data_IF_978525014732
#
_entry.id   IF_978525014732
#
_cell.length_a   1.000
_cell.length_b   1.000
_cell.length_c   1.000
_cell.angle_alpha   90.00
_cell.angle_beta   90.00
_cell.angle_gamma   90.00
#
_symmetry.space_group_name_H-M   'P 1'
#
loop_
_entity.id
_entity.type
_entity.pdbx_description
1 polymer ?
#
# COMPACT_ATOMS: atom_id res chain seq x y z
N UNK A 1 -6.22 13.34 -21.86
CA UNK A 1 -7.50 13.20 -20.68
C UNK A 1 -6.86 12.18 -19.79
N UNK A 2 -6.88 12.56 -18.41
CA UNK A 2 -5.71 11.81 -17.53
C UNK A 2 -7.18 11.44 -16.80
N UNK A 3 -6.60 9.91 -16.91
CA UNK A 3 -6.71 9.28 -15.36
C UNK A 3 -6.35 8.38 -13.81
N UNK A 4 -6.67 8.75 -12.72
CA UNK A 4 -5.59 8.44 -11.49
C UNK A 4 -6.71 7.57 -10.68
N UNK A 5 -6.89 6.39 -10.51
CA UNK A 5 -7.28 5.56 -9.47
C UNK A 5 -6.51 3.81 -9.60
N UNK A 6 -7.38 3.38 -8.53
CA UNK A 6 -7.14 1.98 -7.44
C UNK A 6 -7.96 1.56 -8.33
N UNK A 7 -9.18 1.47 -9.00
CA UNK A 7 -10.38 0.28 -9.43
C UNK A 7 -11.19 1.23 -10.98
N UNK A 8 -11.82 2.28 -10.70
CA UNK A 8 -12.82 2.57 -12.08
C UNK A 8 -12.78 3.38 -12.71
N UNK A 9 -11.59 4.65 -12.04
CA UNK A 9 -11.55 5.63 -13.17
C UNK A 9 -11.07 5.48 -14.61
N UNK A 10 -10.50 4.49 -15.13
CA UNK A 10 -10.26 4.30 -16.43
C UNK A 10 -11.35 3.75 -17.18
N UNK A 11 -12.61 3.43 -16.31
CA UNK A 11 -13.55 3.22 -17.18
C UNK A 11 -14.80 4.41 -17.80
N UNK A 12 -13.45 5.61 -17.71
CA UNK A 12 -14.23 6.60 -18.39
C UNK A 12 -14.30 6.75 -19.50
N UNK A 13 -15.89 7.23 -20.44
CA UNK A 13 -15.79 7.11 -21.86
C UNK A 13 -15.58 8.65 -22.39
N UNK A 14 -14.19 8.64 -23.37
CA UNK A 14 -14.01 9.64 -24.21
C UNK A 14 -14.40 9.89 -25.12
N UNK A 15 -14.67 10.76 -25.72
CA UNK A 15 -15.01 11.11 -27.18
C UNK A 15 -13.85 10.54 -27.99
N UNK A 16 -14.08 10.34 -29.14
CA UNK A 16 -13.52 9.97 -30.40
C UNK A 16 -12.55 10.72 -30.79
N UNK A 17 -11.27 10.17 -30.66
CA UNK A 17 -9.95 11.02 -30.94
C UNK A 17 -9.39 11.37 -29.55
N UNK A 18 -9.91 11.22 -28.56
CA UNK A 18 -9.46 11.56 -27.27
C UNK A 18 -8.19 10.69 -26.84
N UNK A 19 -6.94 11.21 -26.46
CA UNK A 19 -6.22 10.67 -25.87
C UNK A 19 -6.50 10.23 -24.78
N UNK A 20 -6.35 9.10 -23.96
CA UNK A 20 -6.79 8.27 -22.51
C UNK A 20 -5.63 7.85 -21.96
N UNK A 21 -5.08 8.45 -20.69
CA UNK A 21 -4.10 8.16 -20.15
C UNK A 21 -4.10 7.50 -18.92
N UNK A 22 -3.78 6.62 -18.28
CA UNK A 22 -4.09 5.81 -17.34
C UNK A 22 -3.21 6.06 -16.34
N UNK A 23 -2.83 6.37 -15.36
CA UNK A 23 -2.24 6.49 -14.09
C UNK A 23 -2.83 5.35 -13.08
N UNK A 24 -2.65 4.05 -13.74
CA UNK A 24 -2.84 2.74 -12.85
C UNK A 24 -2.26 2.75 -11.54
N UNK A 25 -2.81 2.87 -10.17
CA UNK A 25 -2.15 2.33 -9.01
C UNK A 25 -2.40 0.81 -8.45
N UNK A 26 -3.20 0.29 -9.16
CA UNK A 26 -3.46 -0.99 -9.28
C UNK A 26 -4.36 -1.36 -10.13
N UNK A 27 -4.29 -2.70 -11.04
CA UNK A 27 -5.63 -3.64 -11.21
C UNK A 27 -6.91 -3.25 -10.14
N UNK A 28 -7.65 -3.67 -10.47
CA UNK A 28 -8.91 -3.71 -9.28
C UNK A 28 -8.58 -4.47 -8.66
N UNK A 29 -8.16 -4.94 -7.26
CA UNK A 29 -8.03 -5.64 -6.70
C UNK A 29 -8.76 -6.77 -6.37
N UNK A 30 -10.03 -6.31 -5.55
CA UNK A 30 -10.93 -6.83 -5.09
C UNK A 30 -11.87 -7.88 -6.39
N UNK A 31 -11.27 -7.64 -7.71
CA UNK A 31 -11.90 -8.22 -8.98
C UNK A 31 -10.85 -9.37 -8.93
N UNK A 32 -9.25 -9.27 -9.14
CA UNK A 32 -8.07 -9.94 -9.87
C UNK A 32 -7.79 -10.58 -8.65
N UNK A 33 -7.47 -10.09 -7.08
CA UNK A 33 -6.75 -10.48 -6.13
C UNK A 33 -7.46 -10.57 -5.19
N UNK A 34 -8.62 -11.15 -4.64
CA UNK A 34 -9.80 -11.67 -3.63
C UNK A 34 -9.68 -11.77 -2.66
N UNK A 35 -8.14 -12.40 -2.26
CA UNK A 35 -7.83 -13.25 -1.30
C UNK A 35 -6.78 -11.69 -0.20
N UNK A 36 -6.82 -10.25 -1.29
CA UNK A 36 -6.04 -9.11 -0.37
C UNK A 36 -7.36 -8.30 -0.42
N UNK A 37 -8.19 -8.42 -0.79
CA UNK A 37 -9.50 -7.02 -0.53
C UNK A 37 -10.29 -7.41 0.48
N UNK A 38 -10.70 -7.29 1.53
CA UNK A 38 -11.91 -7.56 2.49
C UNK A 38 -13.33 -7.50 1.72
N UNK A 39 -13.27 -6.38 0.63
CA UNK A 39 -14.51 -6.75 -0.06
C UNK A 39 -14.99 -7.79 -0.96
N UNK A 40 -14.17 -8.44 -1.45
CA UNK A 40 -14.34 -9.94 -2.13
C UNK A 40 -14.76 -10.63 -0.79
N UNK A 41 -15.90 -11.23 -1.73
CA UNK A 41 -16.98 -12.13 -0.50
C UNK A 41 -17.53 -13.26 -1.53
N UNK A 42 -17.47 -14.38 -1.02
CA UNK A 42 -18.00 -16.04 -1.88
C UNK A 42 -19.29 -16.05 -1.65
N UNK A 43 -20.04 -15.01 -1.46
CA UNK A 43 -22.01 -15.66 -2.16
C UNK A 43 -21.62 -15.56 -3.47
N UNK A 44 -22.28 -16.88 -4.06
CA UNK A 44 -22.94 -17.03 -5.51
C UNK A 44 -23.45 -15.79 -6.42
N UNK A 45 -24.05 -14.95 -5.61
CA UNK A 45 -24.70 -13.92 -5.84
C UNK A 45 -23.53 -12.64 -6.44
N UNK A 46 -22.18 -12.71 -5.61
CA UNK A 46 -21.34 -12.06 -5.48
C UNK A 46 -20.60 -12.22 -6.60
N UNK A 47 -20.25 -13.87 -7.00
CA UNK A 47 -19.44 -14.42 -7.49
C UNK A 47 -19.58 -13.96 -9.29
N UNK A 48 -21.53 -13.87 -9.26
CA UNK A 48 -21.39 -13.45 -10.58
C UNK A 48 -21.89 -11.87 -10.78
N UNK A 49 -21.79 -11.51 -9.98
CA UNK A 49 -21.66 -9.74 -10.13
C UNK A 49 -20.19 -9.50 -10.04
N UNK A 50 -19.04 -10.12 -10.17
CA UNK A 50 -17.91 -9.73 -9.62
C UNK A 50 -17.28 -10.78 -11.38
N UNK A 51 -17.83 -11.48 -11.60
CA UNK A 51 -17.85 -12.01 -13.21
C UNK A 51 -18.26 -10.55 -14.17
N UNK A 52 -19.31 -10.27 -14.01
CA UNK A 52 -19.64 -9.66 -15.21
C UNK A 52 -18.54 -7.85 -15.06
N UNK A 53 -18.75 -7.49 -13.52
CA UNK A 53 -17.58 -6.60 -13.65
C UNK A 53 -15.80 -7.02 -14.21
N UNK A 54 -15.80 -8.12 -13.86
CA UNK A 54 -14.36 -8.50 -14.68
C UNK A 54 -14.39 -7.69 -16.03
N UNK A 55 -15.78 -8.60 -16.96
CA UNK A 55 -15.82 -8.19 -17.92
C UNK A 55 -15.51 -6.85 -18.60
N UNK A 56 -15.92 -6.42 -17.87
CA UNK A 56 -16.19 -4.46 -17.66
C UNK A 56 -15.24 -3.90 -17.70
N UNK A 57 -14.28 -4.57 -16.46
CA UNK A 57 -12.84 -4.24 -16.19
C UNK A 57 -11.83 -4.30 -17.19
N UNK A 58 -11.93 -4.96 -17.69
CA UNK A 58 -10.88 -5.42 -18.72
C UNK A 58 -11.36 -4.89 -20.26
N UNK A 59 -13.11 -4.82 -20.52
CA UNK A 59 -13.46 -3.96 -21.73
C UNK A 59 -13.01 -2.24 -21.39
N UNK A 60 -12.96 -1.90 -19.94
CA UNK A 60 -12.77 -0.45 -19.18
C UNK A 60 -11.18 -0.18 -19.92
N UNK A 61 -10.24 -1.23 -19.69
CA UNK A 61 -8.95 -1.54 -19.78
C UNK A 61 -8.39 -1.45 -21.78
N UNK A 62 -9.36 -2.14 -22.12
CA UNK A 62 -9.15 -1.99 -23.60
C UNK A 62 -9.44 -0.94 -23.98
N UNK A 63 -9.94 0.25 -23.50
CA UNK A 63 -10.13 1.44 -24.59
C UNK A 63 -8.83 2.61 -23.83
N UNK A 64 -8.71 2.33 -22.79
CA UNK A 64 -6.83 3.41 -22.51
C UNK A 64 -5.92 3.04 -23.45
N UNK A 65 -5.62 4.28 -23.86
CA UNK A 65 -4.61 4.35 -24.95
C UNK A 65 -3.00 4.06 -24.47
N UNK A 66 -3.05 4.34 -23.39
CA UNK A 66 -1.21 4.51 -22.67
C UNK A 66 -1.83 4.07 -20.84
N UNK A 67 -1.04 3.32 -20.39
CA UNK A 67 -1.01 2.95 -18.60
C UNK A 67 0.54 3.08 -18.54
N UNK A 68 0.05 4.59 -17.53
CA UNK A 68 1.41 4.42 -16.39
C UNK A 68 1.31 3.80 -15.38
N UNK A 69 2.12 2.93 -14.65
CA UNK A 69 2.56 2.37 -13.24
C UNK A 69 2.98 2.93 -12.69
N UNK A 70 2.40 2.73 -10.89
CA UNK A 70 3.39 3.69 -9.95
C UNK A 70 4.40 2.50 -10.01
N UNK A 71 4.31 1.55 -10.20
CA UNK A 71 5.50 0.66 -9.53
C UNK A 71 5.79 -0.79 -10.63
N UNK A 72 6.72 -0.73 -11.11
CA UNK A 72 7.31 -2.13 -11.73
C UNK A 72 6.25 -3.42 -10.73
N UNK A 73 6.07 -3.55 -9.96
CA UNK A 73 4.78 -4.56 -9.67
C UNK A 73 3.69 -4.22 -10.14
N UNK A 74 3.21 -2.83 -10.14
CA UNK A 74 1.94 -2.81 -10.84
C UNK A 74 1.85 -3.00 -12.58
N UNK A 75 3.15 -2.95 -12.77
CA UNK A 75 3.17 -3.11 -14.43
C UNK A 75 2.84 -4.31 -14.72
N UNK A 76 3.45 -5.53 -13.83
CA UNK A 76 3.48 -6.85 -13.86
C UNK A 76 2.25 -7.15 -13.66
N UNK A 77 1.09 -6.83 -12.88
CA UNK A 77 -0.20 -6.89 -12.64
C UNK A 77 -0.93 -6.20 -14.06
N UNK A 78 -0.70 -4.93 -14.57
CA UNK A 78 -1.55 -4.31 -15.68
C UNK A 78 -0.79 -5.43 -17.10
N UNK A 79 0.09 -5.73 -17.10
CA UNK A 79 0.02 -6.89 -18.38
C UNK A 79 -0.39 -8.38 -17.83
N UNK A 80 -0.34 -8.57 -16.64
CA UNK A 80 -1.24 -10.09 -16.20
C UNK A 80 -2.93 -9.90 -16.38
N UNK A 81 -3.45 -8.77 -16.05
CA UNK A 81 -4.95 -8.99 -15.68
C UNK A 81 -5.35 -8.03 -16.99
N UNK A 82 -4.96 -7.34 -17.93
CA UNK A 82 -4.99 -6.27 -18.53
C UNK A 82 -4.53 -7.09 -19.80
N UNK A 83 -3.58 -7.63 -20.00
CA UNK A 83 -3.20 -7.58 -21.32
C UNK A 83 -2.07 -6.49 -21.93
N UNK A 84 -1.95 -5.82 -20.95
CA UNK A 84 -1.26 -4.33 -21.62
C UNK A 84 -0.02 -4.01 -20.91
N UNK A 85 0.93 -2.98 -22.21
CA UNK A 85 2.25 -2.91 -20.92
C UNK A 85 1.57 -1.48 -20.47
N UNK A 86 2.45 -1.01 -20.03
CA UNK A 86 2.50 0.59 -18.84
C UNK A 86 4.01 0.49 -19.40
N UNK A 87 4.60 2.09 -18.85
CA UNK A 87 5.13 2.61 -18.36
C UNK A 87 5.32 2.82 -16.85
N UNK A 88 6.61 2.95 -16.42
CA UNK A 88 6.53 2.98 -14.65
C UNK A 88 7.21 4.45 -13.85
N UNK A 89 6.28 5.21 -13.94
CA UNK A 89 6.06 6.74 -13.29
C UNK A 89 6.23 6.57 -11.72
N UNK A 90 7.26 6.31 -11.03
CA UNK A 90 7.16 6.39 -9.37
C UNK A 90 6.50 7.52 -8.78
N UNK A 91 5.50 7.00 -7.85
CA UNK A 91 4.96 8.22 -6.79
C UNK A 91 6.31 9.43 -6.65
N UNK A 92 5.96 10.34 -6.22
CA UNK A 92 6.84 11.37 -5.52
C UNK A 92 6.93 11.17 -4.15
N UNK A 93 8.40 11.45 -3.19
CA UNK A 93 8.40 11.05 -2.10
C UNK A 93 9.60 12.49 -1.75
N UNK A 94 8.53 13.12 -0.72
CA UNK A 94 9.25 14.26 -0.09
C UNK A 94 10.75 13.96 0.46
N UNK A 95 11.76 13.34 -0.22
CA UNK A 95 13.13 13.60 0.10
C UNK A 95 14.03 14.80 1.34
N UNK A 96 13.38 15.75 0.82
CA UNK A 96 14.15 16.89 1.49
C UNK A 96 13.47 16.86 2.70
N UNK A 97 12.06 16.45 3.17
CA UNK A 97 11.22 16.69 4.39
C UNK A 97 11.88 15.16 5.22
N UNK A 98 12.10 14.15 4.64
CA UNK A 98 12.28 12.78 5.31
C UNK A 98 14.04 12.98 5.75
N UNK A 99 14.91 13.96 5.35
CA UNK A 99 16.42 14.27 4.92
C UNK A 99 16.98 14.11 6.54
N UNK A 100 18.01 13.06 6.88
CA UNK A 100 18.42 12.87 7.55
C UNK A 100 19.83 13.67 8.29
N UNK A 101 20.07 14.55 7.52
CA UNK A 101 21.04 15.60 8.01
C UNK A 101 20.60 16.93 8.18
N UNK A 102 19.06 17.05 8.13
CA UNK A 102 18.86 18.37 8.90
C UNK A 102 18.56 18.18 10.52
N UNK A 103 18.54 17.23 11.43
CA UNK A 103 18.23 16.76 12.75
C UNK A 103 18.90 16.15 12.73
N UNK A 104 19.93 15.94 14.22
CA UNK A 104 20.95 14.47 14.39
C UNK A 104 20.01 13.56 14.72
N UNK A 105 20.63 12.58 14.01
CA UNK A 105 20.15 10.98 14.30
C UNK A 105 20.69 10.53 15.28
N UNK A 106 19.77 10.16 16.42
CA UNK A 106 19.77 9.02 17.64
C UNK A 106 18.97 8.00 17.28
N UNK A 107 19.61 7.06 17.02
CA UNK A 107 18.93 5.04 16.78
C UNK A 107 19.04 4.73 18.16
N UNK A 108 16.94 4.91 18.18
CA UNK A 108 16.71 3.97 19.16
C UNK A 108 16.49 2.67 19.03
N UNK A 109 16.26 1.41 19.91
CA UNK A 109 16.41 0.53 20.57
C UNK A 109 15.14 -0.36 20.05
N UNK A 110 14.52 0.38 19.24
CA UNK A 110 13.29 -0.19 18.86
C UNK A 110 13.19 -0.14 17.24
N UNK A 111 11.84 -0.97 16.93
CA UNK A 111 11.65 -1.26 15.65
C UNK A 111 10.09 -0.55 14.95
N UNK A 112 9.89 -0.33 14.00
CA UNK A 112 8.83 0.46 13.52
C UNK A 112 7.62 -0.17 12.16
N UNK A 113 6.57 -0.02 12.60
CA UNK A 113 5.77 -0.62 11.83
C UNK A 113 4.67 0.64 11.41
N UNK A 114 4.60 0.91 10.20
CA UNK A 114 3.74 1.87 9.71
C UNK A 114 2.63 1.54 8.75
N UNK A 115 1.74 1.63 9.03
CA UNK A 115 0.35 1.39 8.20
C UNK A 115 -1.04 1.17 8.79
N UNK A 116 -2.01 1.09 8.30
CA UNK A 116 -3.48 0.70 8.50
C UNK A 116 -4.08 -0.65 8.85
N UNK A 117 -4.16 -1.14 9.94
CA UNK A 117 -4.25 -2.00 11.16
C UNK A 117 -5.30 -3.05 10.07
N UNK A 118 -4.97 -2.96 8.99
CA UNK A 118 -6.17 -3.87 8.01
C UNK A 118 -5.50 -5.41 7.57
N UNK A 119 -6.27 -6.42 7.49
CA UNK A 119 -5.37 -7.80 7.21
C UNK A 119 -4.51 -7.92 6.35
N UNK A 120 -4.79 -7.58 4.98
CA UNK A 120 -3.61 -7.31 3.99
C UNK A 120 -2.44 -6.64 4.56
N UNK A 121 -2.69 -5.52 5.41
CA UNK A 121 -1.11 -5.21 5.78
C UNK A 121 -0.15 -6.25 6.50
N UNK A 122 -0.96 -7.20 7.19
CA UNK A 122 -0.02 -7.81 7.94
C UNK A 122 0.81 -7.72 9.43
N UNK A 123 -0.07 -7.10 9.88
CA UNK A 123 0.71 -6.41 11.07
C UNK A 123 0.66 -7.62 12.42
N UNK A 124 0.19 -8.70 12.09
CA UNK A 124 -0.64 -9.94 12.59
C UNK A 124 0.99 -10.79 12.67
N UNK A 125 2.16 -10.50 11.60
CA UNK A 125 3.27 -11.55 11.59
C UNK A 125 4.19 -10.61 12.15
N UNK A 126 3.88 -9.49 12.39
CA UNK A 126 4.84 -8.31 13.19
C UNK A 126 4.87 -8.75 14.54
N UNK A 127 3.94 -8.16 15.34
CA UNK A 127 2.69 -8.56 16.08
C UNK A 127 3.64 -9.94 17.09
N UNK A 128 3.35 -11.15 15.95
CA UNK A 128 3.85 -12.15 16.81
C UNK A 128 4.95 -12.28 16.60
N UNK A 129 6.06 -12.19 15.44
CA UNK A 129 7.38 -11.95 15.74
C UNK A 129 8.10 -10.97 17.02
N UNK A 130 7.34 -9.94 17.04
CA UNK A 130 7.81 -9.38 18.14
C UNK A 130 7.56 -9.54 19.88
N UNK A 131 6.47 -10.31 20.17
CA UNK A 131 6.32 -11.21 20.88
C UNK A 131 7.16 -12.47 21.21
N UNK A 132 7.96 -13.26 20.35
CA UNK A 132 8.54 -14.03 20.45
C UNK A 132 10.15 -13.52 20.57
N UNK A 133 10.14 -12.28 19.92
CA UNK A 133 11.25 -11.42 19.91
C UNK A 133 12.02 -10.82 21.44
N UNK A 134 10.66 -10.31 22.15
CA UNK A 134 10.65 -9.45 23.19
C UNK A 134 11.79 -8.32 22.84
N UNK A 135 11.69 -7.76 21.48
CA UNK A 135 12.55 -6.30 21.42
C UNK A 135 11.02 -5.51 21.13
N UNK A 136 11.52 -4.14 21.54
CA UNK A 136 10.74 -3.17 21.19
C UNK A 136 10.35 -2.98 20.15
N UNK A 137 8.67 -2.53 20.21
CA UNK A 137 8.01 -2.26 18.72
C UNK A 137 6.99 -1.40 18.65
N UNK A 138 6.89 -0.37 18.23
CA UNK A 138 5.84 0.63 17.97
C UNK A 138 5.24 0.68 16.56
N UNK A 139 4.03 0.70 16.59
CA UNK A 139 2.81 0.80 15.69
C UNK A 139 2.67 1.86 15.75
N UNK A 140 2.64 2.65 14.15
CA UNK A 140 1.96 3.45 13.99
C UNK A 140 0.99 3.79 12.78
N UNK A 141 -0.47 3.94 13.22
CA UNK A 141 -1.64 3.36 12.44
C UNK A 141 -2.80 3.24 13.42
N UNK A 142 -3.64 2.67 12.83
CA UNK A 142 -5.20 2.50 12.92
C UNK A 142 -5.92 1.56 12.30
N UNK A 143 -6.86 0.69 12.49
CA UNK A 143 -7.53 -0.14 11.69
C UNK A 143 -8.74 -1.09 12.52
N UNK A 144 -9.42 -1.69 11.27
CA UNK A 144 -10.11 -2.92 11.51
C UNK A 144 -9.73 -3.77 13.09
N UNK A 145 -8.09 -4.25 12.49
CA UNK A 145 -7.76 -5.01 13.31
C UNK A 145 -7.08 -4.87 14.60
N UNK A 146 -7.42 -3.50 14.79
CA UNK A 146 -6.29 -2.80 15.98
C UNK A 146 -6.67 -3.23 17.70
N UNK A 147 -7.97 -3.48 17.65
CA UNK A 147 -8.34 -4.15 19.13
C UNK A 147 -7.79 -5.46 19.02
N UNK A 148 -8.25 -6.25 18.04
CA UNK A 148 -7.39 -7.92 18.04
C UNK A 148 -6.07 -7.95 18.66
N UNK A 149 -5.07 -6.77 17.55
CA UNK A 149 -3.77 -6.98 17.60
C UNK A 149 -3.06 -6.24 19.26
N UNK A 150 -4.09 -5.40 20.02
CA UNK A 150 -3.93 -4.65 21.17
C UNK A 150 -3.79 -6.38 22.12
N UNK A 151 -4.70 -6.77 21.80
CA UNK A 151 -5.15 -8.33 22.40
C UNK A 151 -4.20 -9.09 22.58
N UNK A 152 -3.64 -9.20 21.57
CA UNK A 152 -2.32 -10.21 21.01
C UNK A 152 -0.99 -9.70 21.78
N UNK A 153 -0.87 -8.20 21.88
CA UNK A 153 0.45 -7.81 22.08
C UNK A 153 1.10 -8.05 23.74
N UNK A 154 2.36 -8.31 23.44
CA UNK A 154 2.88 -8.46 24.74
C UNK A 154 3.78 -6.63 24.94
N UNK A 155 4.18 -6.45 26.29
CA UNK A 155 4.45 -4.92 27.42
C UNK A 155 5.84 -4.52 25.69
N UNK A 156 5.95 -5.26 25.45
CA UNK A 156 7.27 -4.57 24.71
C UNK A 156 6.80 -3.86 22.81
N UNK A 157 5.33 -4.39 22.39
CA UNK A 157 4.60 -3.63 21.49
C UNK A 157 3.56 -2.45 22.16
N UNK A 158 4.07 -1.02 21.65
CA UNK A 158 3.41 -0.23 21.60
C UNK A 158 2.63 0.17 20.39
N UNK A 159 1.37 0.84 20.57
CA UNK A 159 0.63 1.40 19.79
C UNK A 159 0.71 3.33 19.61
N UNK A 160 1.13 3.35 19.12
CA UNK A 160 1.05 4.75 19.16
C UNK A 160 -0.08 5.60 18.27
N UNK A 161 -1.09 5.22 17.38
CA UNK A 161 -2.23 5.23 16.70
C UNK A 161 -2.11 6.07 15.83
N UNK A 162 -2.95 6.89 15.28
CA UNK A 162 -2.53 7.83 13.83
C UNK A 162 -1.28 8.73 14.38
N UNK A 163 -0.23 9.21 13.87
CA UNK A 163 0.85 10.29 14.01
C UNK A 163 0.51 11.04 13.01
N UNK A 164 0.56 12.33 13.45
CA UNK A 164 1.09 13.86 12.45
C UNK A 164 2.63 13.34 11.88
N UNK A 165 2.53 13.86 10.28
CA UNK A 165 3.27 13.92 9.40
C UNK A 165 4.79 13.87 10.57
N UNK A 166 4.76 14.88 11.24
CA UNK A 166 6.20 15.37 12.03
C UNK A 166 6.17 13.88 13.02
N UNK A 167 5.89 13.20 13.95
CA UNK A 167 5.70 12.22 14.68
C UNK A 167 6.37 10.67 14.18
N UNK A 168 5.64 10.79 12.96
CA UNK A 168 6.04 9.89 11.86
C UNK A 168 7.62 9.90 11.34
N UNK A 169 8.12 11.11 10.93
CA UNK A 169 9.39 11.41 10.68
C UNK A 169 10.29 11.57 11.92
N UNK A 170 9.68 11.73 13.31
CA UNK A 170 10.79 11.45 14.21
C UNK A 170 10.79 9.48 14.65
N UNK A 171 9.83 9.22 14.63
CA UNK A 171 9.92 7.66 14.61
C UNK A 171 10.60 6.86 13.20
N UNK A 172 10.13 7.25 12.24
CA UNK A 172 11.08 6.66 11.04
C UNK A 172 12.66 7.10 11.12
N UNK A 173 13.17 8.15 11.64
CA UNK A 173 14.03 8.81 11.83
C UNK A 173 14.86 7.74 12.84
N UNK A 174 14.38 7.88 14.05
CA UNK A 174 15.04 7.34 15.06
C UNK A 174 14.71 5.29 14.83
N UNK A 175 14.04 5.15 14.71
CA UNK A 175 13.82 3.28 14.72
C UNK A 175 14.85 3.15 14.09
N UNK A 176 15.54 1.72 14.57
CA UNK A 176 16.39 0.59 14.20
C UNK A 176 16.08 0.09 13.08
N UNK A 177 14.85 0.31 12.56
CA UNK A 177 14.54 -0.32 11.24
C UNK A 177 12.90 -0.49 10.90
N UNK A 178 12.62 -0.26 9.96
CA UNK A 178 11.23 -0.55 9.72
C UNK A 178 10.69 -1.67 9.21
N UNK A 179 9.88 -2.27 9.82
CA UNK A 179 9.31 -3.49 9.52
C UNK A 179 8.07 -3.81 8.65
N UNK A 180 8.12 -3.96 7.18
CA UNK A 180 7.25 -4.33 6.31
C UNK A 180 6.91 -5.34 5.57
N UNK A 181 5.88 -5.94 6.21
CA UNK A 181 5.70 -7.38 5.70
C UNK A 181 4.88 -7.59 4.78
N UNK A 182 3.95 -6.28 4.26
CA UNK A 182 2.82 -6.16 3.27
C UNK A 182 3.27 -6.06 2.04
N UNK A 183 2.24 -7.12 1.02
CA UNK A 183 3.02 -7.15 -0.50
C UNK A 183 2.20 -5.68 -1.14
N UNK A 184 2.97 -5.42 -1.21
CA UNK A 184 2.09 -3.46 -1.49
C UNK A 184 2.55 -3.15 -3.04
N UNK A 185 1.32 -1.89 -3.44
CA UNK A 185 1.81 -1.74 -4.85
C UNK A 185 2.94 -1.11 -5.46
N UNK A 186 3.15 0.23 -4.70
CA UNK A 186 4.26 1.09 -4.54
C UNK A 186 5.36 0.43 -3.75
N UNK A 187 4.24 0.71 -2.01
CA UNK A 187 5.11 0.76 -0.89
C UNK A 187 5.87 2.29 -0.12
N UNK A 188 5.14 3.01 -0.28
CA UNK A 188 5.82 4.45 0.02
C UNK A 188 6.57 4.62 1.04
N UNK A 189 6.17 3.68 2.35
CA UNK A 189 6.72 3.86 3.75
C UNK A 189 8.01 3.53 3.46
N UNK A 190 8.55 2.20 2.81
CA UNK A 190 9.87 1.69 2.80
C UNK A 190 10.47 2.91 2.22
N UNK A 191 10.28 3.78 1.45
CA UNK A 191 11.10 4.76 0.44
C UNK A 191 10.99 6.33 1.61
N UNK A 192 9.98 6.10 2.68
CA UNK A 192 10.28 7.12 3.50
C UNK A 192 10.99 7.05 4.66
N UNK A 193 11.15 5.97 5.09
CA UNK A 193 12.46 5.15 5.43
C UNK A 193 13.72 5.04 5.28
N UNK A 194 13.94 4.77 3.86
CA UNK A 194 14.78 4.75 3.14
C UNK A 194 15.91 6.28 2.80
N UNK A 195 14.89 7.13 2.89
CA UNK A 195 14.68 8.76 2.75
C UNK A 195 15.63 9.01 4.08
N UNK A 196 15.18 8.68 5.60
CA UNK A 196 15.49 8.74 6.68
C UNK A 196 16.42 8.49 6.60
N UNK A 197 17.49 7.08 6.33
CA UNK A 197 18.38 6.69 6.52
C UNK A 197 18.39 5.37 7.18
N UNK A 198 16.78 5.31 7.26
CA UNK A 198 16.71 3.73 8.08
C UNK A 198 16.58 2.81 7.78
N UNK A 199 16.79 1.05 7.66
CA UNK A 199 16.72 -0.19 7.39
C UNK A 199 15.46 -0.35 7.37
#
# INVERSE_FOLDING_TARGET
MISSSTSVAKGIITRPGTCHISYCNTPTRYLWEPSLDPRASDSALKRRVNHKLRIWDIAAAARVDYFLANSKNVKRRIQKYYRRDADVIYPPVDIDYYNPKKTEKKVGNFYLFVGRLIPYKRADLVVEAFNKLGRELRIIGSGSEEKKLKTQAKENIKFLGRASDKELYENLKSARAVVFPSEEDFGIVPVESMACGTP
#
